data_IF_298452614295
#
_entry.id   IF_298452614295
#
_cell.length_a   1.000
_cell.length_b   1.000
_cell.length_c   1.000
_cell.angle_alpha   90.00
_cell.angle_beta   90.00
_cell.angle_gamma   90.00
#
_symmetry.space_group_name_H-M   'P 1'
#
loop_
_entity.id
_entity.type
_entity.pdbx_description
1 polymer ?
#
# COMPACT_ATOMS: atom_id res chain seq x y z
N UNK A 1 22.63 -13.25 -1.68
CA UNK A 1 22.69 -12.19 -1.66
C UNK A 1 21.80 -11.78 -0.27
N UNK A 2 22.43 -11.66 1.04
CA UNK A 2 21.84 -11.45 2.64
C UNK A 2 20.84 -10.24 2.72
N UNK A 3 20.01 -10.18 2.25
CA UNK A 3 19.04 -9.55 3.00
C UNK A 3 18.60 -9.08 4.60
N UNK A 4 19.22 -8.16 4.85
CA UNK A 4 19.34 -8.36 6.39
C UNK A 4 17.24 -8.13 7.20
N UNK A 5 16.75 -8.90 7.71
CA UNK A 5 15.42 -8.94 7.92
C UNK A 5 14.96 -8.36 9.08
N UNK A 6 14.06 -7.25 9.71
CA UNK A 6 14.22 -7.07 10.65
C UNK A 6 12.87 -6.20 10.77
N UNK A 7 12.15 -7.03 12.19
CA UNK A 7 10.47 -6.64 13.06
C UNK A 7 10.69 -6.13 14.31
N UNK A 8 10.14 -5.12 14.28
CA UNK A 8 10.03 -4.52 15.39
C UNK A 8 8.61 -5.15 16.36
N UNK A 9 9.10 -5.74 16.87
CA UNK A 9 8.32 -6.19 18.32
C UNK A 9 8.36 -5.64 19.43
N UNK A 10 7.36 -5.16 20.18
CA UNK A 10 7.84 -4.65 22.12
C UNK A 10 8.00 -6.02 22.35
N UNK A 11 9.30 -5.57 23.30
CA UNK A 11 9.64 -6.88 24.22
C UNK A 11 9.00 -6.32 25.50
N UNK A 12 8.67 -7.86 26.19
CA UNK A 12 8.74 -8.02 27.75
C UNK A 12 9.98 -8.08 28.44
N UNK A 13 10.06 -7.74 30.12
CA UNK A 13 11.23 -6.70 30.49
C UNK A 13 11.59 -7.89 31.10
N UNK A 14 11.51 -8.95 31.51
CA UNK A 14 11.87 -9.93 32.10
C UNK A 14 13.76 -10.93 31.79
N UNK A 15 14.24 -10.63 30.65
CA UNK A 15 15.48 -11.43 30.53
C UNK A 15 16.69 -10.56 29.88
N UNK A 16 17.33 -9.88 30.97
CA UNK A 16 18.63 -8.79 30.19
C UNK A 16 20.22 -9.37 29.79
N UNK A 17 20.45 -10.13 28.57
CA UNK A 17 21.19 -10.69 28.27
C UNK A 17 21.44 -9.04 27.41
N UNK A 18 22.40 -8.49 27.33
CA UNK A 18 23.16 -7.63 26.65
C UNK A 18 22.63 -7.26 25.34
N UNK A 19 21.45 -7.21 24.92
CA UNK A 19 20.85 -6.70 23.72
C UNK A 19 21.43 -5.12 23.58
N UNK A 20 22.00 -5.35 22.47
CA UNK A 20 23.25 -4.34 22.00
C UNK A 20 21.79 -4.27 20.77
N UNK A 21 20.82 -2.54 21.10
CA UNK A 21 20.23 -1.84 19.88
C UNK A 21 21.11 -1.69 19.00
N UNK A 22 21.01 -2.29 17.81
CA UNK A 22 21.48 -1.27 17.08
C UNK A 22 20.18 -0.37 16.44
N UNK A 23 20.82 0.85 16.59
CA UNK A 23 19.80 1.58 15.53
C UNK A 23 20.10 1.73 14.40
N UNK A 24 19.44 0.85 13.25
CA UNK A 24 19.88 1.69 11.87
C UNK A 24 18.95 3.09 11.59
N UNK A 25 20.21 3.95 10.85
CA UNK A 25 19.70 5.19 10.39
C UNK A 25 18.62 4.39 8.99
N UNK A 26 17.30 5.38 9.03
CA UNK A 26 16.25 4.80 8.39
C UNK A 26 16.49 4.89 6.98
N UNK A 27 17.48 5.35 6.17
CA UNK A 27 18.05 5.73 5.14
C UNK A 27 18.12 4.26 4.84
N UNK A 28 19.22 3.70 5.47
CA UNK A 28 19.60 2.47 4.83
C UNK A 28 18.61 1.15 4.86
N UNK A 29 16.99 1.50 5.54
CA UNK A 29 16.31 0.54 5.36
C UNK A 29 15.72 0.06 4.19
N UNK A 30 15.93 -1.29 3.30
CA UNK A 30 15.77 -1.62 1.92
C UNK A 30 14.28 -2.75 2.23
N UNK A 31 13.73 -2.71 3.12
CA UNK A 31 12.43 -3.50 3.49
C UNK A 31 11.73 -2.73 4.30
N UNK A 32 10.20 -2.42 3.95
CA UNK A 32 9.62 -2.24 4.94
C UNK A 32 8.20 -3.11 5.24
N UNK A 33 8.23 -3.58 6.47
CA UNK A 33 6.96 -4.32 6.87
C UNK A 33 6.20 -3.10 7.71
N UNK A 34 4.46 -3.17 7.05
CA UNK A 34 3.48 -2.25 7.55
C UNK A 34 2.76 -3.69 7.53
N UNK A 35 2.60 -3.27 9.12
CA UNK A 35 0.51 -3.76 9.76
C UNK A 35 0.34 -3.39 10.55
N UNK A 36 -0.95 -3.35 10.51
CA UNK A 36 -2.29 -2.86 11.22
C UNK A 36 -2.70 -1.18 11.48
N UNK A 37 -2.89 -0.87 12.13
CA UNK A 37 -4.09 0.44 12.32
C UNK A 37 -2.69 1.29 12.46
N UNK A 38 -2.06 1.68 11.01
CA UNK A 38 -1.09 3.11 10.74
C UNK A 38 -1.86 4.32 10.78
N UNK A 39 -2.80 4.97 11.54
CA UNK A 39 -3.45 5.83 11.43
C UNK A 39 -2.39 7.05 12.17
N UNK A 40 -2.19 8.29 11.52
CA UNK A 40 -1.48 9.50 12.12
C UNK A 40 -0.23 9.37 11.55
N UNK A 41 0.27 8.44 10.48
CA UNK A 41 1.61 8.41 9.72
C UNK A 41 1.63 9.84 8.50
N UNK A 42 2.74 10.62 9.02
CA UNK A 42 2.98 11.59 7.55
C UNK A 42 3.93 10.49 6.81
N UNK A 43 2.81 9.73 6.03
CA UNK A 43 3.60 8.99 4.22
C UNK A 43 4.69 9.89 3.68
N UNK A 44 3.92 10.91 3.34
CA UNK A 44 4.81 11.87 2.45
C UNK A 44 6.50 12.30 3.39
N UNK A 45 6.24 12.25 4.30
CA UNK A 45 7.73 12.85 5.51
C UNK A 45 8.42 11.46 5.31
N UNK A 46 7.97 10.41 6.01
CA UNK A 46 8.51 9.27 6.03
C UNK A 46 9.35 8.67 4.66
N UNK A 47 7.97 8.12 3.49
CA UNK A 47 9.16 7.63 2.20
C UNK A 47 9.87 8.66 1.91
N UNK A 48 9.41 10.37 1.85
CA UNK A 48 11.12 10.61 1.58
C UNK A 48 12.62 9.95 2.23
N UNK A 49 13.03 9.86 3.29
CA UNK A 49 13.67 9.55 4.49
C UNK A 49 13.76 7.85 3.71
N UNK A 50 12.76 7.27 3.04
CA UNK A 50 13.22 5.73 2.89
C UNK A 50 14.28 5.55 1.45
N UNK A 51 15.64 6.12 1.03
CA UNK A 51 16.03 6.26 -0.67
C UNK A 51 16.19 5.10 -0.99
N UNK A 52 16.74 3.94 0.10
CA UNK A 52 17.34 2.54 -0.44
C UNK A 52 16.15 1.30 -0.16
N UNK A 53 14.80 1.42 -0.02
CA UNK A 53 14.04 1.15 -0.27
C UNK A 53 13.48 0.40 -1.62
N UNK A 54 13.92 -0.75 -1.22
CA UNK A 54 13.50 -1.52 -2.97
C UNK A 54 11.84 -2.30 -2.83
N UNK A 55 11.79 -3.24 -1.38
CA UNK A 55 10.39 -4.07 -1.11
C UNK A 55 9.54 -3.26 0.27
N UNK A 56 8.61 -3.23 0.34
CA UNK A 56 7.49 -3.06 0.71
C UNK A 56 6.52 -4.03 0.87
N UNK A 57 6.35 -4.60 2.77
CA UNK A 57 4.71 -5.37 2.87
C UNK A 57 3.72 -4.78 3.59
N UNK A 58 2.67 -4.39 3.09
CA UNK A 58 1.46 -4.39 3.54
C UNK A 58 0.65 -5.14 4.23
N UNK A 59 0.46 -5.12 5.15
CA UNK A 59 -0.77 -6.36 5.86
C UNK A 59 -1.94 -5.33 6.73
N UNK A 60 -2.98 -6.00 6.79
CA UNK A 60 -4.08 -5.70 7.73
C UNK A 60 -3.88 -3.79 7.76
N UNK A 61 -4.01 -3.14 6.64
CA UNK A 61 -3.60 -1.56 6.62
C UNK A 61 -4.86 -1.57 5.54
N UNK A 62 -5.38 -0.36 6.24
CA UNK A 62 -5.95 0.49 5.14
C UNK A 62 -5.23 1.41 3.91
N UNK A 63 -5.06 0.49 2.95
CA UNK A 63 -3.54 1.09 2.63
C UNK A 63 -3.56 2.73 1.73
N UNK A 64 -4.86 3.54 1.80
CA UNK A 64 -5.23 4.57 0.99
C UNK A 64 -4.43 5.56 1.05
N UNK A 65 -4.06 6.25 2.56
CA UNK A 65 -2.96 7.19 2.82
C UNK A 65 -1.67 7.19 2.08
N UNK A 66 -1.56 5.71 2.28
CA UNK A 66 -0.37 5.31 1.82
C UNK A 66 -0.06 4.99 -0.21
N UNK A 67 -0.93 4.93 -0.18
CA UNK A 67 -1.29 4.61 -2.01
C UNK A 67 -1.14 6.02 -2.32
N UNK A 68 -2.09 6.69 -1.92
CA UNK A 68 -2.04 8.36 -2.16
C UNK A 68 -0.59 9.02 -2.00
N UNK A 69 0.34 8.60 -1.05
CA UNK A 69 1.23 9.10 -0.46
C UNK A 69 2.49 8.72 -2.03
N UNK A 70 1.75 7.24 -1.91
CA UNK A 70 2.60 6.78 -3.50
C UNK A 70 2.54 7.40 -4.91
N UNK A 71 1.15 7.53 -4.83
CA UNK A 71 0.98 8.60 -6.09
C UNK A 71 1.22 9.63 -6.26
N UNK A 72 2.31 10.00 -5.25
CA UNK A 72 2.47 11.74 -5.15
C UNK A 72 2.01 12.56 -4.43
N UNK A 73 0.55 12.34 -3.86
CA UNK A 73 -0.14 13.16 -3.06
C UNK A 73 -1.21 13.71 -3.94
N UNK A 74 -2.22 13.31 -3.78
CA UNK A 74 -3.46 13.72 -5.15
C UNK A 74 -4.12 15.41 -4.81
N UNK A 75 -2.95 16.17 -3.59
CA UNK A 75 -3.47 17.45 -3.50
C UNK A 75 -3.45 18.14 -5.16
N UNK A 76 -4.34 17.29 -6.11
CA UNK A 76 -4.04 18.30 -7.35
C UNK A 76 -5.45 19.53 -7.29
N UNK A 77 -4.46 20.27 -6.23
CA UNK A 77 -5.51 21.29 -5.79
C UNK A 77 -5.46 22.44 -6.92
N UNK A 78 -6.71 22.61 -7.72
CA UNK A 78 -6.57 23.28 -8.63
C UNK A 78 -5.40 23.64 -9.59
N UNK A 79 -4.49 23.39 -10.48
CA UNK A 79 -3.70 24.18 -11.39
C UNK A 79 -1.99 23.72 -10.70
N UNK A 80 -1.89 22.79 -9.96
CA UNK A 80 -0.46 22.38 -10.18
C UNK A 80 0.12 21.59 -10.82
N UNK A 81 0.93 21.76 -11.81
CA UNK A 81 1.86 21.14 -12.38
C UNK A 81 2.07 19.21 -12.23
N UNK A 82 1.87 18.48 -12.71
CA UNK A 82 1.84 16.99 -12.75
C UNK A 82 3.37 17.33 -11.77
N UNK A 83 3.34 16.24 -10.16
CA UNK A 83 4.50 15.64 -9.60
C UNK A 83 5.52 15.37 -10.80
N UNK A 84 6.51 15.82 -11.16
CA UNK A 84 7.42 15.17 -12.34
C UNK A 84 8.32 14.43 -11.32
N UNK A 85 8.45 14.06 -9.96
CA UNK A 85 9.48 13.27 -9.72
C UNK A 85 9.08 12.02 -8.65
N UNK A 86 9.19 10.32 -9.26
CA UNK A 86 9.14 9.39 -8.81
C UNK A 86 9.22 8.96 -7.07
N UNK A 87 8.32 8.57 -6.37
CA UNK A 87 8.95 8.65 -4.98
C UNK A 87 9.03 7.29 -4.76
N UNK A 88 9.83 7.16 -4.09
CA UNK A 88 10.98 5.71 -4.05
C UNK A 88 11.72 5.03 -5.50
N UNK A 89 12.45 5.55 -6.21
CA UNK A 89 12.55 5.27 -7.42
C UNK A 89 13.31 3.60 -7.41
N UNK A 90 13.76 3.42 -6.35
CA UNK A 90 14.40 1.71 -6.26
C UNK A 90 13.34 1.02 -5.90
N UNK A 91 12.22 1.20 -5.42
CA UNK A 91 10.74 0.74 -5.04
C UNK A 91 10.46 -0.89 -6.35
N UNK A 92 10.87 -1.53 -6.01
CA UNK A 92 10.74 -2.94 -6.89
C UNK A 92 9.95 -4.03 -6.67
N UNK A 93 9.38 -3.93 -5.25
CA UNK A 93 8.48 -5.41 -4.82
C UNK A 93 7.22 -4.73 -4.23
N UNK A 94 5.88 -5.06 -3.93
CA UNK A 94 5.15 -4.89 -3.62
C UNK A 94 4.27 -5.87 -2.95
N UNK A 95 3.81 -6.44 -1.32
CA UNK A 95 3.17 -7.69 -1.38
C UNK A 95 2.46 -6.70 -0.09
N UNK A 96 1.06 -7.00 -1.01
CA UNK A 96 -0.21 -6.81 -0.07
C UNK A 96 -1.26 -8.18 0.29
N UNK A 97 -1.20 -8.12 1.49
CA UNK A 97 -1.84 -9.04 2.63
C UNK A 97 -3.19 -8.52 2.99
N UNK A 98 -3.98 -8.70 2.93
CA UNK A 98 -5.03 -8.64 4.12
C UNK A 98 -5.53 -6.94 4.24
N UNK A 99 -5.34 -6.43 1.90
CA UNK A 99 -5.31 -4.89 1.87
C UNK A 99 -7.21 -4.60 1.54
N UNK A 100 -7.19 -3.84 2.17
CA UNK A 100 -9.10 -3.10 1.32
C UNK A 100 -8.29 -2.27 0.52
N UNK A 101 -9.39 -2.36 -0.96
CA UNK A 101 -9.39 -1.80 -2.01
C UNK A 101 -10.85 -0.82 -2.55
N UNK A 102 -11.33 -0.96 -1.30
CA UNK A 102 -12.96 0.20 -1.39
C UNK A 102 -12.48 1.07 -1.86
N UNK A 103 -13.37 2.35 -2.68
CA UNK A 103 -13.56 3.30 -2.83
C UNK A 103 -12.66 3.34 -3.61
N UNK A 104 -11.61 4.78 -3.25
CA UNK A 104 -11.05 5.07 -4.13
C UNK A 104 -9.86 4.33 -4.48
N UNK A 105 -9.21 3.69 -3.27
CA UNK A 105 -8.19 3.16 -2.95
C UNK A 105 -7.34 2.29 -4.37
N UNK A 106 -8.17 1.39 -4.96
CA UNK A 106 -7.70 0.69 -6.38
C UNK A 106 -7.43 1.87 -7.39
N UNK A 107 -8.51 2.49 -7.95
CA UNK A 107 -8.14 3.60 -8.78
C UNK A 107 -6.44 4.42 -8.29
N UNK A 108 -6.50 5.28 -7.12
CA UNK A 108 -4.91 5.25 -6.92
C UNK A 108 -3.61 4.63 -6.78
N UNK A 109 -4.44 3.35 -6.90
CA UNK A 109 -3.09 2.22 -7.16
C UNK A 109 -3.06 2.16 -8.58
N UNK A 110 -3.80 1.46 -9.09
CA UNK A 110 -3.61 1.75 -11.10
C UNK A 110 -2.66 3.26 -11.14
N UNK A 111 -3.41 3.82 -10.97
CA UNK A 111 -2.90 5.41 -10.93
C UNK A 111 -1.05 5.44 -10.63
N UNK A 112 -0.94 4.93 -9.55
CA UNK A 112 0.25 5.09 -9.00
C UNK A 112 1.19 3.87 -9.90
N UNK A 113 0.42 2.53 -10.39
CA UNK A 113 1.72 1.89 -10.86
C UNK A 113 1.62 2.28 -12.23
N UNK A 114 0.50 2.84 -12.94
CA UNK A 114 0.75 3.48 -14.45
C UNK A 114 1.94 4.78 -14.27
N UNK A 115 1.97 5.69 -13.39
CA UNK A 115 3.01 6.84 -13.28
C UNK A 115 4.25 6.08 -13.35
N UNK A 116 4.65 5.44 -12.25
CA UNK A 116 5.65 4.78 -12.21
C UNK A 116 6.58 3.85 -13.55
N UNK A 117 5.52 2.99 -14.01
CA UNK A 117 5.88 2.35 -15.68
C UNK A 117 6.40 3.37 -16.47
N UNK A 118 5.32 4.37 -16.61
CA UNK A 118 5.63 5.70 -17.41
C UNK A 118 7.12 6.31 -17.58
N UNK A 119 7.60 6.32 -16.04
CA UNK A 119 8.79 6.92 -15.19
C UNK A 119 10.04 6.12 -15.97
N UNK A 120 9.42 4.84 -16.10
CA UNK A 120 10.90 3.66 -16.16
C UNK A 120 11.26 3.32 -14.37
N UNK A 121 10.19 3.36 -13.89
CA UNK A 121 10.70 3.01 -12.50
C UNK A 121 9.32 1.89 -12.17
N UNK A 122 9.06 0.80 -12.85
CA UNK A 122 8.18 -0.06 -12.91
C UNK A 122 8.44 -1.02 -11.81
N UNK A 123 7.27 -1.66 -10.92
CA UNK A 123 7.47 -2.44 -10.14
C UNK A 123 7.35 -3.79 -10.72
N UNK A 124 8.53 -4.72 -10.09
CA UNK A 124 8.50 -5.61 -10.70
C UNK A 124 8.12 -7.10 -10.63
N UNK A 125 7.50 -7.30 -9.14
CA UNK A 125 7.00 -8.05 -8.61
C UNK A 125 5.66 -7.20 -7.22
N UNK A 126 3.91 -7.64 -8.06
CA UNK A 126 3.13 -7.58 -7.02
C UNK A 126 2.49 -8.57 -6.65
N UNK A 127 2.21 -8.88 -5.03
CA UNK A 127 2.40 -9.92 -4.62
C UNK A 127 0.50 -9.64 -3.99
N UNK A 128 -0.95 -10.30 -4.33
CA UNK A 128 -1.19 -9.62 -3.55
C UNK A 128 -2.69 -10.74 -3.28
N UNK A 129 -2.76 -10.79 -1.73
CA UNK A 129 -3.08 -11.92 -0.89
C UNK A 129 -4.59 -11.75 0.00
N UNK A 130 -5.44 -12.38 -0.16
CA UNK A 130 -6.41 -12.24 0.63
C UNK A 130 -7.15 -10.39 0.83
N UNK A 131 -6.89 -9.83 -0.76
CA UNK A 131 -7.42 -8.37 -0.60
C UNK A 131 -9.12 -8.22 -0.97
N UNK A 132 -9.63 -7.32 -0.46
CA UNK A 132 -10.75 -7.01 -0.74
C UNK A 132 -11.09 -5.98 -1.68
N UNK A 133 -12.24 -5.92 -2.50
CA UNK A 133 -12.73 -4.94 -3.02
C UNK A 133 -11.69 -5.13 -4.78
N UNK A 134 -11.19 -6.17 -4.88
CA UNK A 134 -10.39 -6.42 -5.95
C UNK A 134 -10.92 -7.46 -6.81
N UNK A 135 -10.86 -7.54 -8.17
CA UNK A 135 -11.57 -8.00 -8.89
C UNK A 135 -10.60 -8.51 -10.32
N UNK A 136 -10.81 -9.55 -10.60
CA UNK A 136 -9.99 -10.18 -11.80
C UNK A 136 -9.63 -9.13 -12.98
N UNK A 137 -10.55 -8.32 -13.60
CA UNK A 137 -10.59 -7.04 -14.41
C UNK A 137 -9.48 -6.36 -13.86
N UNK A 138 -9.63 -5.92 -12.29
CA UNK A 138 -8.43 -4.92 -11.78
C UNK A 138 -7.46 -5.20 -12.17
N UNK A 139 -6.96 -7.06 -11.65
CA UNK A 139 -5.60 -7.65 -11.84
C UNK A 139 -4.61 -7.86 -13.07
N UNK A 140 -6.04 -7.52 -14.57
CA UNK A 140 -5.31 -8.01 -15.36
C UNK A 140 -4.90 -6.46 -15.99
N UNK A 141 -5.79 -5.48 -15.42
CA UNK A 141 -5.47 -3.74 -16.21
C UNK A 141 -3.83 -3.63 -15.12
N UNK A 142 -3.68 -4.44 -13.76
CA UNK A 142 -2.45 -3.91 -13.16
C UNK A 142 -1.36 -4.89 -14.28
N UNK A 143 -1.41 -5.88 -14.16
CA UNK A 143 -0.75 -6.96 -15.43
C UNK A 143 0.13 -5.92 -16.64
N UNK A 144 -0.44 -4.74 -16.96
CA UNK A 144 -0.18 -3.75 -17.73
C UNK A 144 0.90 -2.99 -17.48
N UNK A 145 1.56 -2.78 -16.43
CA UNK A 145 1.89 -1.72 -15.86
C UNK A 145 3.11 -2.82 -14.89
N UNK A 146 3.01 -4.03 -14.44
CA UNK A 146 3.76 -4.88 -13.44
C UNK A 146 4.19 -6.13 -14.04
N UNK A 147 5.38 -6.50 -14.22
CA UNK A 147 6.18 -7.37 -14.89
C UNK A 147 5.48 -8.49 -14.60
N UNK A 148 5.53 -9.24 -12.95
CA UNK A 148 5.11 -9.98 -12.76
C UNK A 148 4.08 -9.74 -11.28
N UNK A 149 2.40 -10.43 -11.79
CA UNK A 149 1.80 -10.17 -10.86
C UNK A 149 1.19 -11.81 -10.34
N UNK A 150 1.20 -12.06 -8.83
CA UNK A 150 1.01 -13.13 -8.13
C UNK A 150 -0.03 -12.58 -7.51
N UNK A 151 -1.36 -12.96 -7.45
CA UNK A 151 -2.56 -13.03 -7.28
C UNK A 151 -3.43 -14.13 -6.90
N UNK A 152 -4.17 -14.16 -5.52
CA UNK A 152 -4.30 -15.93 -5.62
C UNK A 152 -5.86 -16.15 -5.87
N UNK A 153 -6.33 -14.71 -6.31
CA UNK A 153 -7.63 -15.47 -7.37
C UNK A 153 -8.93 -15.52 -6.69
N UNK A 154 -8.83 -14.60 -5.60
CA UNK A 154 -9.84 -14.90 -4.45
C UNK A 154 -10.75 -12.94 -4.74
N UNK A 155 -11.67 -12.95 -5.39
CA UNK A 155 -12.31 -12.17 -5.27
C UNK A 155 -13.64 -11.80 -3.80
N UNK A 156 -13.56 -10.77 -2.71
CA UNK A 156 -14.22 -10.49 -1.52
C UNK A 156 -14.39 -9.07 -1.73
N UNK A 157 -15.73 -9.14 -2.00
CA UNK A 157 -16.68 -7.75 -1.46
C UNK A 157 -16.46 -7.25 -0.64
N UNK A 158 -16.79 -6.12 -0.45
CA UNK A 158 -17.04 -5.24 0.93
C UNK A 158 -18.55 -5.72 1.94
N UNK A 159 -17.68 -6.76 2.89
CA UNK A 159 -19.23 -7.14 4.09
C UNK A 159 -20.08 -5.97 4.27
N UNK A 160 -19.83 -4.73 4.25
CA UNK A 160 -20.68 -3.51 4.28
C UNK A 160 -21.17 -3.55 2.74
N UNK A 161 -21.67 -3.53 1.90
CA UNK A 161 -21.94 -3.08 0.45
C UNK A 161 -23.59 -3.84 0.98
N UNK A 162 -23.64 -5.25 1.59
CA UNK A 162 -24.71 -6.06 2.00
C UNK A 162 -25.97 -5.44 3.05
N UNK A 163 -25.28 -4.19 3.40
CA UNK A 163 -26.07 -3.61 4.46
C UNK A 163 -27.43 -2.77 3.38
N UNK A 164 -27.82 -3.53 3.03
CA UNK A 164 -29.17 -2.66 1.67
C UNK A 164 -29.68 -1.71 2.46
N UNK A 165 -30.07 -0.51 1.72
CA UNK A 165 -30.76 0.36 2.02
C UNK A 165 -32.17 0.21 0.97
N UNK A 166 -32.69 -0.72 1.48
CA UNK A 166 -33.94 -1.78 1.27
C UNK A 166 -35.00 -1.25 2.83
N UNK A 167 -34.83 -0.41 2.77
CA UNK A 167 -36.08 -0.30 4.35
C UNK A 167 -35.93 1.35 4.42
N UNK A 168 -36.39 1.80 3.36
CA UNK A 168 -37.11 3.63 3.85
C UNK A 168 -38.58 3.76 2.67
N UNK A 169 -39.16 2.86 1.73
CA UNK A 169 -39.76 3.07 1.30
C UNK A 169 -41.29 2.59 1.79
N UNK A 170 -41.69 3.09 2.69
CA UNK A 170 -42.68 2.74 3.71
C UNK A 170 -43.72 4.44 4.55
N UNK A 171 -43.46 5.32 3.78
CA UNK A 171 -43.95 6.20 4.03
C UNK A 171 -45.04 6.55 2.92
N UNK A 172 -45.85 6.10 3.14
CA UNK A 172 -47.14 6.59 1.97
C UNK A 172 -48.16 7.73 3.12
N UNK A 173 -47.54 9.05 2.76
CA UNK A 173 -48.76 9.92 2.76
C UNK A 173 -49.66 10.30 2.37
N UNK A 174 -50.75 9.76 3.07
CA UNK A 174 -51.96 10.16 2.59
C UNK A 174 -52.35 11.49 2.27
#
# INVERSE_FOLDING_TARGET
MGGKHYTLRGVDASHLARSTVIVLPIAEVQILYLSGGLLGIDWPELLHHLKKIHTIHVRHVFPGKLIDALAGGVEQSMGSSRPTTVILPQLRSLWLTDVDFSGRTQRSFLEFLQFRAHAGSAIQELHIQNCLCLYEREVEMMKEFVQDVDWDGIEENDPYDDWGYNDYGGMDSS
#
